data_IF_949284474181
#
_entry.id   IF_949284474181
#
_cell.length_a   1.000
_cell.length_b   1.000
_cell.length_c   1.000
_cell.angle_alpha   90.00
_cell.angle_beta   90.00
_cell.angle_gamma   90.00
#
_symmetry.space_group_name_H-M   'P 1'
#
loop_
_entity.id
_entity.type
_entity.pdbx_description
1 polymer ?
#
# COMPACT_ATOMS: atom_id res chain seq x y z
N UNK A 1 -11.70 22.43 -0.92
CA UNK A 1 -10.42 22.28 -0.97
C UNK A 1 -9.44 22.32 -2.08
N UNK A 2 -8.52 23.36 -2.20
CA UNK A 2 -7.82 23.45 -3.11
C UNK A 2 -6.53 22.54 -3.42
N UNK A 3 -6.29 21.79 -4.08
CA UNK A 3 -5.01 20.60 -4.20
C UNK A 3 -4.05 21.49 -4.46
N UNK A 4 -3.30 21.76 -3.76
CA UNK A 4 -1.72 22.24 -3.85
C UNK A 4 -0.95 21.02 -4.83
N UNK A 5 -1.50 21.26 -5.84
CA UNK A 5 -0.28 20.50 -7.01
C UNK A 5 0.80 20.80 -7.11
N UNK A 6 1.58 20.14 -6.17
CA UNK A 6 2.70 20.16 -5.70
C UNK A 6 3.45 19.44 -7.40
N UNK A 7 3.93 21.01 -7.73
CA UNK A 7 5.12 20.54 -9.16
C UNK A 7 5.99 19.86 -9.07
N UNK A 8 6.29 18.84 -9.40
CA UNK A 8 6.69 17.62 -9.62
C UNK A 8 8.46 18.48 -9.66
N UNK A 9 10.06 18.25 -8.62
CA UNK A 9 10.64 18.61 -8.82
C UNK A 9 11.44 18.81 -10.51
N UNK A 10 11.98 20.05 -11.26
CA UNK A 10 13.06 20.13 -12.63
C UNK A 10 13.49 18.78 -12.55
N UNK A 11 14.18 18.52 -11.92
CA UNK A 11 15.12 17.73 -11.72
C UNK A 11 14.32 16.07 -11.95
N UNK A 12 13.17 15.67 -10.95
CA UNK A 12 12.43 14.49 -11.70
C UNK A 12 12.42 14.49 -12.82
N UNK A 13 11.37 15.35 -13.66
CA UNK A 13 10.94 15.03 -14.72
C UNK A 13 11.90 15.26 -16.19
N UNK A 14 13.12 15.56 -15.25
CA UNK A 14 14.36 15.71 -16.77
C UNK A 14 15.23 13.66 -16.23
N UNK A 15 15.03 13.27 -15.46
CA UNK A 15 15.58 12.13 -14.48
C UNK A 15 14.88 10.94 -15.15
N UNK A 16 12.92 10.98 -14.78
CA UNK A 16 12.41 10.04 -15.97
C UNK A 16 12.26 10.12 -17.43
N UNK A 17 13.07 11.21 -17.83
CA UNK A 17 12.55 11.12 -19.31
C UNK A 17 14.22 10.47 -20.05
N UNK A 18 15.33 10.38 -19.28
CA UNK A 18 16.39 8.97 -19.06
C UNK A 18 16.27 7.56 -18.41
N UNK A 19 15.63 7.58 -17.60
CA UNK A 19 14.70 6.17 -17.20
C UNK A 19 14.43 5.46 -17.99
N UNK A 20 14.24 3.95 -18.13
CA UNK A 20 13.71 2.85 -18.74
C UNK A 20 12.52 3.09 -17.72
N UNK A 21 11.60 2.15 -18.61
CA UNK A 21 10.23 1.96 -17.31
C UNK A 21 11.04 0.80 -17.02
N UNK A 22 11.71 -0.07 -17.14
CA UNK A 22 12.57 -1.23 -16.26
C UNK A 22 13.33 -0.72 -15.26
N UNK A 23 13.65 0.18 -15.08
CA UNK A 23 14.52 0.57 -13.88
C UNK A 23 13.61 1.30 -12.78
N UNK A 24 11.66 1.65 -13.26
CA UNK A 24 10.98 1.97 -12.35
C UNK A 24 10.46 0.87 -11.53
N UNK A 25 10.17 1.06 -10.10
CA UNK A 25 9.20 0.07 -9.60
C UNK A 25 7.57 0.60 -9.76
N UNK A 26 6.60 -0.18 -9.83
CA UNK A 26 5.35 -0.06 -10.33
C UNK A 26 4.59 -0.01 -8.58
N UNK A 27 4.24 1.23 -8.24
CA UNK A 27 3.66 1.01 -6.56
C UNK A 27 2.11 1.35 -6.74
N UNK A 28 1.56 0.66 -6.00
CA UNK A 28 -0.40 0.37 -5.74
C UNK A 28 -0.37 1.16 -5.16
N UNK A 29 -1.11 2.42 -4.89
CA UNK A 29 -1.51 2.99 -3.78
C UNK A 29 -3.02 2.83 -3.69
N UNK A 30 -3.08 2.88 -2.27
CA UNK A 30 -4.30 2.44 -1.73
C UNK A 30 -5.29 3.81 -1.54
N UNK A 31 -7.03 3.64 -1.72
CA UNK A 31 -7.29 4.77 -1.69
C UNK A 31 -7.34 5.70 -0.39
N UNK A 32 -6.85 5.14 0.50
CA UNK A 32 -6.95 5.74 2.00
C UNK A 32 -5.85 6.15 2.23
N UNK A 33 -4.70 5.80 1.58
CA UNK A 33 -3.19 6.58 1.84
C UNK A 33 -3.39 7.50 2.48
N UNK A 34 -2.38 8.17 3.87
CA UNK A 34 -2.28 9.19 4.41
C UNK A 34 -1.34 9.87 3.46
N UNK A 35 -2.06 11.11 3.20
CA UNK A 35 -1.17 12.29 2.33
C UNK A 35 0.23 12.55 2.57
N UNK A 36 1.04 12.40 3.29
CA UNK A 36 2.35 12.13 3.47
C UNK A 36 2.98 11.23 2.50
N UNK A 37 2.66 10.03 3.17
CA UNK A 37 3.06 8.52 1.78
C UNK A 37 2.32 8.66 0.48
N UNK A 38 1.34 8.91 -0.31
CA UNK A 38 0.86 9.36 -1.15
C UNK A 38 2.29 10.61 -1.47
N UNK A 39 2.24 11.24 -1.36
CA UNK A 39 3.25 12.45 -1.52
C UNK A 39 4.70 11.68 -1.89
N UNK A 40 5.08 11.30 -0.43
CA UNK A 40 6.43 10.37 -1.12
C UNK A 40 6.53 9.47 -2.26
N UNK A 41 5.05 8.95 -2.54
CA UNK A 41 5.06 8.50 -3.76
C UNK A 41 4.88 9.12 -5.02
N UNK A 42 4.13 10.17 -5.11
CA UNK A 42 4.11 11.28 -6.28
C UNK A 42 5.63 11.66 -6.74
N UNK A 43 6.65 11.82 -5.40
CA UNK A 43 7.71 12.42 -5.36
C UNK A 43 8.93 11.66 -5.86
N UNK A 44 8.71 9.97 -6.18
CA UNK A 44 9.42 9.24 -6.27
C UNK A 44 9.71 9.07 -7.84
N UNK A 45 10.44 8.34 -8.46
CA UNK A 45 11.06 7.83 -9.64
C UNK A 45 9.99 6.63 -10.34
N UNK A 46 9.14 6.54 -9.37
CA UNK A 46 8.60 5.12 -9.67
C UNK A 46 7.20 5.48 -9.96
N UNK A 47 6.33 4.12 -10.68
CA UNK A 47 5.59 4.80 -11.84
C UNK A 47 4.06 4.05 -10.39
N UNK A 48 2.90 5.18 -10.18
CA UNK A 48 2.23 5.66 -9.35
C UNK A 48 0.59 4.91 -9.83
N UNK A 49 0.60 3.97 -9.41
CA UNK A 49 -1.10 3.16 -9.81
C UNK A 49 -2.10 3.20 -8.77
N UNK A 50 -2.96 4.32 -8.90
CA UNK A 50 -3.97 4.62 -7.92
C UNK A 50 -5.08 3.05 -8.04
N UNK A 51 -5.58 2.56 -6.22
CA UNK A 51 -6.63 1.56 -6.39
C UNK A 51 -7.92 2.60 -6.03
N UNK A 52 -8.93 2.16 -6.68
CA UNK A 52 -10.06 2.56 -6.64
C UNK A 52 -10.73 2.40 -5.00
N UNK A 53 -11.97 2.59 -4.63
CA UNK A 53 -12.40 2.32 -3.36
C UNK A 53 -13.90 1.27 -4.10
N UNK A 54 -14.36 0.44 -3.63
CA UNK A 54 -15.70 -0.39 -4.26
C UNK A 54 -17.20 0.36 -3.19
N UNK A 55 -18.09 -0.22 -3.13
CA UNK A 55 -19.05 0.23 -3.01
C UNK A 55 -19.13 0.33 -1.36
N UNK A 56 -18.31 -0.57 -0.54
CA UNK A 56 -18.44 -0.27 1.19
C UNK A 56 -16.97 0.51 1.25
N UNK A 57 -16.84 1.05 0.38
CA UNK A 57 -15.63 2.14 0.58
C UNK A 57 -14.33 1.39 1.28
N UNK A 58 -13.61 0.16 1.20
CA UNK A 58 -13.09 -0.41 1.14
C UNK A 58 -12.06 -0.45 0.03
N UNK A 59 -10.54 -0.76 -0.21
CA UNK A 59 -9.49 -0.77 -1.35
C UNK A 59 -10.46 -1.79 -2.67
N UNK A 60 -11.07 -1.71 -3.38
CA UNK A 60 -11.45 -2.29 -4.45
C UNK A 60 -10.42 -3.35 -5.14
N UNK A 61 -10.66 -4.84 -4.41
CA UNK A 61 -9.82 -5.91 -4.93
C UNK A 61 -9.52 -6.47 -6.18
N UNK A 62 -10.82 -5.91 -6.93
CA UNK A 62 -11.19 -6.60 -8.45
C UNK A 62 -9.74 -5.13 -9.51
N UNK A 63 -10.39 -4.27 -8.86
CA UNK A 63 -9.37 -2.97 -9.55
C UNK A 63 -7.75 -3.74 -9.02
N UNK A 64 -7.49 -3.54 -7.78
CA UNK A 64 -6.44 -4.12 -7.63
C UNK A 64 -5.57 -5.42 -8.63
N UNK A 65 -6.56 -5.95 -8.83
CA UNK A 65 -6.51 -7.64 -9.56
C UNK A 65 -5.54 -7.29 -11.36
N UNK A 66 -7.15 -6.42 -11.41
CA UNK A 66 -6.99 -5.46 -12.78
C UNK A 66 -5.69 -5.21 -13.36
N UNK A 67 -5.11 -4.27 -12.17
CA UNK A 67 -3.87 -3.58 -12.42
C UNK A 67 -2.49 -4.47 -12.38
N UNK A 68 -2.86 -5.16 -11.51
CA UNK A 68 -1.40 -6.34 -11.24
C UNK A 68 -1.60 -6.77 -12.09
N UNK A 69 -2.42 -7.24 -13.03
CA UNK A 69 -2.55 -8.39 -14.30
C UNK A 69 -1.86 -7.62 -15.37
N UNK A 70 -2.24 -6.46 -15.45
CA UNK A 70 -1.50 -5.55 -16.53
C UNK A 70 -0.21 -5.44 -16.55
N UNK A 71 0.71 -5.37 -15.08
CA UNK A 71 1.82 -5.14 -14.69
C UNK A 71 2.34 -6.42 -14.63
N UNK A 72 1.74 -8.08 -14.72
CA UNK A 72 2.30 -9.12 -14.48
C UNK A 72 3.61 -9.53 -15.14
N UNK A 73 3.58 -8.90 -16.61
CA UNK A 73 4.96 -9.29 -17.84
C UNK A 73 5.72 -8.31 -17.64
N UNK A 74 6.02 -6.95 -17.34
CA UNK A 74 6.50 -6.06 -17.31
C UNK A 74 8.18 -6.24 -16.71
N UNK A 75 8.40 -7.32 -16.19
CA UNK A 75 10.12 -7.94 -15.25
C UNK A 75 9.88 -6.46 -14.50
N UNK A 76 9.53 -5.69 -13.73
CA UNK A 76 9.41 -4.72 -12.92
C UNK A 76 9.14 -5.24 -11.45
N UNK A 77 9.72 -4.79 -10.46
CA UNK A 77 9.16 -4.73 -9.03
C UNK A 77 8.11 -3.93 -9.09
N UNK A 78 6.82 -5.03 -8.14
CA UNK A 78 5.60 -3.69 -8.07
C UNK A 78 5.72 -4.03 -6.40
N UNK A 79 4.92 -2.69 -5.97
CA UNK A 79 4.57 -2.74 -4.23
C UNK A 79 3.35 -2.07 -4.38
N UNK A 80 2.72 -2.71 -3.63
CA UNK A 80 1.36 -2.58 -2.44
C UNK A 80 1.57 -1.41 -1.30
N UNK A 81 0.93 0.00 -1.68
CA UNK A 81 1.01 0.29 -0.56
C UNK A 81 -0.72 1.27 -0.12
N UNK A 82 -0.66 0.00 1.23
CA UNK A 82 -1.85 0.36 1.91
C UNK A 82 -2.00 1.05 3.16
N UNK A 83 -3.05 1.80 3.66
CA UNK A 83 -3.41 2.16 5.01
C UNK A 83 -4.14 1.15 5.65
N UNK A 84 -3.57 0.48 6.55
CA UNK A 84 -4.28 -0.60 7.47
C UNK A 84 -5.96 0.06 7.89
N UNK A 85 -6.36 1.39 8.13
CA UNK A 85 -7.16 2.08 8.58
C UNK A 85 -7.45 3.30 7.98
N UNK A 86 -8.96 3.61 7.34
CA UNK A 86 -9.11 4.97 6.87
C UNK A 86 -8.89 6.20 8.12
N UNK A 87 -8.46 6.90 8.17
CA UNK A 87 -8.31 7.77 9.10
C UNK A 87 -9.79 8.88 9.43
N UNK A 88 -10.51 8.57 7.93
CA UNK A 88 -11.81 9.18 8.04
C UNK A 88 -13.01 8.82 8.49
N UNK A 89 -13.15 7.45 7.95
CA UNK A 89 -13.89 6.50 8.15
C UNK A 89 -13.62 5.44 9.61
N UNK A 90 -12.89 5.52 9.86
CA UNK A 90 -12.08 4.33 10.48
C UNK A 90 -12.37 2.79 10.62
N UNK A 91 -12.38 2.72 8.53
CA UNK A 91 -13.15 1.42 8.16
C UNK A 91 -11.38 0.62 7.71
N UNK A 92 -11.58 -0.56 8.35
CA UNK A 92 -10.32 -1.37 7.98
C UNK A 92 -10.10 -1.81 6.73
N UNK A 93 -8.77 -1.73 6.40
CA UNK A 93 -8.70 -2.79 5.31
C UNK A 93 -8.20 -3.90 5.73
N UNK A 94 -8.97 -4.81 4.17
CA UNK A 94 -8.58 -6.40 4.56
C UNK A 94 -6.55 -7.10 4.28
N UNK A 95 -6.09 -6.62 4.96
CA UNK A 95 -4.81 -6.31 4.90
C UNK A 95 -4.29 -7.91 4.30
N UNK A 96 -4.92 -9.43 4.81
CA UNK A 96 -4.28 -10.44 4.25
C UNK A 96 -4.83 -10.68 3.00
N UNK A 97 -6.40 -10.23 2.69
CA UNK A 97 -6.29 -10.74 1.21
C UNK A 97 -5.50 -9.28 0.68
N UNK A 98 -5.25 -8.33 0.94
CA UNK A 98 -4.38 -7.45 -0.09
C UNK A 98 -3.04 -8.25 -0.43
N UNK A 99 -2.82 -8.39 0.87
CA UNK A 99 -1.08 -9.08 0.89
C UNK A 99 -1.01 -10.37 0.13
N UNK A 100 -2.09 -11.30 0.22
CA UNK A 100 -2.26 -12.44 -0.54
C UNK A 100 -1.82 -12.25 -2.22
N UNK A 101 -3.63 -11.39 -2.63
CA UNK A 101 -3.07 -10.91 -3.65
C UNK A 101 -2.13 -10.17 -4.28
N UNK A 102 -1.45 -9.33 -4.05
CA UNK A 102 -0.06 -9.30 -4.22
C UNK A 102 1.12 -10.17 -4.37
N UNK A 103 1.05 -10.62 -3.27
CA UNK A 103 2.31 -12.15 -3.01
C UNK A 103 1.88 -12.94 -4.02
N UNK A 104 0.53 -13.36 -5.17
CA UNK A 104 0.39 -14.13 -6.23
C UNK A 104 1.06 -13.38 -7.15
N UNK A 105 1.36 -12.22 -7.78
CA UNK A 105 1.96 -11.30 -8.89
C UNK A 105 3.54 -11.12 -8.14
N UNK A 106 4.13 -12.04 -7.53
CA UNK A 106 5.20 -11.67 -6.71
C UNK A 106 5.76 -9.82 -6.52
N UNK A 107 4.42 -9.54 -6.08
CA UNK A 107 4.40 -8.14 -5.58
C UNK A 107 4.92 -8.62 -4.01
N UNK A 108 5.16 -6.83 -3.26
CA UNK A 108 5.56 -6.62 -2.39
C UNK A 108 4.22 -5.92 -1.66
N UNK A 109 4.22 -5.90 -0.35
CA UNK A 109 3.14 -4.99 0.55
C UNK A 109 3.91 -4.11 1.76
N UNK A 110 3.39 -2.71 1.94
CA UNK A 110 3.45 -2.01 2.82
C UNK A 110 2.45 -1.56 3.59
N UNK A 111 2.12 -1.67 4.54
CA UNK A 111 0.99 -1.41 5.42
C UNK A 111 1.44 -0.20 6.39
N UNK A 112 0.44 1.07 6.15
CA UNK A 112 0.35 1.95 7.05
C UNK A 112 -0.52 2.05 8.45
N UNK A 113 0.13 1.72 9.42
CA UNK A 113 -0.56 1.59 10.96
C UNK A 113 -0.33 2.70 11.46
N UNK A 114 -0.25 3.80 10.85
CA UNK A 114 -0.65 5.27 12.02
C UNK A 114 -2.07 5.78 12.27
N UNK A 115 -3.15 5.60 11.28
CA UNK A 115 -4.74 5.88 11.78
C UNK A 115 -5.30 4.59 12.79
N UNK A 116 -4.45 3.57 12.50
CA UNK A 116 -5.05 1.66 12.61
C UNK A 116 -4.59 2.11 14.08
N UNK A 117 -3.26 2.71 14.18
CA UNK A 117 -3.03 2.31 16.12
C UNK A 117 -4.09 3.61 16.80
N UNK A 118 -4.53 4.80 16.24
CA UNK A 118 -5.31 5.87 17.11
C UNK A 118 -6.49 5.35 17.45
N UNK A 119 -7.32 5.02 16.53
CA UNK A 119 -8.36 4.11 16.22
C UNK A 119 -8.84 2.67 16.87
N UNK A 120 -8.02 2.21 17.36
CA UNK A 120 -8.09 1.18 18.15
C UNK A 120 -8.04 1.00 19.22
N UNK A 121 -7.22 2.18 19.54
CA UNK A 121 -7.09 2.74 21.24
C UNK A 121 -8.07 3.71 21.56
N UNK A 122 -9.05 4.43 20.61
CA UNK A 122 -9.86 5.04 21.16
C UNK A 122 -11.71 4.16 20.73
N UNK A 123 -11.63 3.64 19.79
CA UNK A 123 -12.94 3.25 18.97
C UNK A 123 -13.30 1.69 19.28
N UNK A 124 -13.12 1.30 19.97
CA UNK A 124 -13.65 -0.35 19.94
C UNK A 124 -15.11 -0.75 19.04
N UNK A 125 -15.99 0.03 19.46
CA UNK A 125 -17.02 -0.26 18.41
C UNK A 125 -17.02 -0.37 16.88
N UNK A 126 -15.82 0.81 16.35
CA UNK A 126 -15.86 0.36 15.11
C UNK A 126 -14.94 -0.94 14.83
N UNK A 127 -13.93 -1.30 15.34
CA UNK A 127 -13.48 -2.93 15.17
C UNK A 127 -14.65 -3.93 15.42
N UNK A 128 -15.39 -3.72 16.37
CA UNK A 128 -16.98 -4.41 16.74
C UNK A 128 -17.67 -4.62 15.45
N UNK A 129 -18.16 -3.39 15.00
CA UNK A 129 -18.74 -2.81 13.87
C UNK A 129 -18.78 -3.81 12.42
N UNK A 130 -17.11 -4.32 12.68
CA UNK A 130 -16.59 -4.60 11.29
C UNK A 130 -16.35 -6.23 11.51
N UNK A 131 -16.78 -6.52 12.81
CA UNK A 131 -16.59 -7.99 13.41
C UNK A 131 -15.24 -9.03 13.87
N UNK A 132 -14.67 -7.69 13.61
CA UNK A 132 -13.19 -7.79 14.35
C UNK A 132 -12.76 -7.11 15.15
N UNK A 133 -12.32 -8.26 16.46
CA UNK A 133 -11.83 -8.24 17.75
C UNK A 133 -10.57 -7.56 17.63
N UNK A 134 -10.48 -6.63 19.35
CA UNK A 134 -8.98 -6.00 19.21
C UNK A 134 -8.21 -6.85 19.17
N UNK A 135 -8.24 -8.03 19.40
CA UNK A 135 -6.82 -9.24 19.56
C UNK A 135 -6.62 -9.69 18.07
N UNK A 136 -7.69 -9.52 17.52
CA UNK A 136 -7.16 -10.22 15.57
C UNK A 136 -6.59 -9.01 15.20
N UNK A 137 -6.59 -7.63 15.48
CA UNK A 137 -6.34 -6.66 14.80
C UNK A 137 -4.60 -6.16 15.30
N UNK A 138 -4.56 -6.84 16.52
CA UNK A 138 -2.92 -6.39 17.08
C UNK A 138 -2.31 -7.64 16.25
N UNK A 139 -2.97 -8.76 16.55
CA UNK A 139 -2.21 -9.99 15.44
C UNK A 139 -1.97 -10.04 14.30
N UNK A 140 -3.02 -9.70 13.70
CA UNK A 140 -2.95 -8.74 12.09
C UNK A 140 -1.16 -7.45 11.93
N UNK A 141 -1.65 -6.95 12.93
CA UNK A 141 -0.75 -5.69 12.97
C UNK A 141 0.90 -6.52 13.03
N UNK A 142 1.04 -7.46 14.00
CA UNK A 142 1.96 -8.12 14.37
C UNK A 142 2.53 -9.12 13.25
N UNK A 143 1.46 -9.91 12.36
CA UNK A 143 2.49 -10.50 11.34
C UNK A 143 3.14 -9.43 10.65
N UNK A 144 2.54 -8.18 9.71
CA UNK A 144 3.35 -7.36 9.30
C UNK A 144 4.26 -6.43 9.68
N UNK A 145 4.29 -6.09 11.52
CA UNK A 145 5.18 -5.29 11.60
C UNK A 145 6.43 -6.78 12.42
N UNK A 146 6.03 -7.71 12.47
CA UNK A 146 7.42 -8.53 12.60
C UNK A 146 8.33 -8.50 11.00
N UNK A 147 10.23 -8.52 11.79
CA UNK A 147 9.99 -8.20 10.23
C UNK A 147 10.39 -9.61 9.04
N UNK A 148 9.75 -8.97 8.39
CA UNK A 148 9.34 -9.48 6.95
C UNK A 148 10.99 -10.11 7.01
N UNK A 149 11.14 -11.70 7.70
CA UNK A 149 12.39 -12.22 7.19
C UNK A 149 11.60 -12.89 5.45
N UNK A 150 12.54 -11.55 4.59
CA UNK A 150 12.37 -11.31 3.54
C UNK A 150 12.29 -13.39 2.99
N UNK A 151 11.22 -13.52 2.60
CA UNK A 151 11.18 -14.76 2.51
C UNK A 151 12.11 -15.29 0.99
N UNK A 152 13.06 -15.86 1.99
CA UNK A 152 14.27 -16.33 1.04
C UNK A 152 14.26 -16.77 -0.70
N UNK A 153 13.63 -15.81 -1.42
CA UNK A 153 13.85 -15.77 -2.74
C UNK A 153 14.48 -15.03 -3.89
N UNK A 154 15.25 -14.00 -3.31
CA UNK A 154 16.22 -13.03 -4.05
C UNK A 154 17.74 -13.44 -3.38
N UNK A 155 18.34 -14.34 -2.64
CA UNK A 155 19.33 -14.37 -2.75
C UNK A 155 20.11 -13.23 -2.18
N UNK A 156 19.96 -12.35 -1.42
CA UNK A 156 20.53 -11.28 -0.25
C UNK A 156 20.72 -11.90 0.74
N UNK A 157 21.68 -12.21 1.23
CA UNK A 157 22.16 -12.55 1.96
C UNK A 157 22.09 -11.48 3.37
N UNK A 158 21.82 -11.68 4.66
CA UNK A 158 21.79 -11.13 5.89
C UNK A 158 22.47 -10.34 6.06
N UNK A 159 22.28 -8.80 6.23
CA UNK A 159 22.99 -7.72 6.71
C UNK A 159 21.61 -6.58 7.08
N UNK A 160 21.45 -7.16 8.61
CA UNK A 160 21.14 -6.65 9.57
C UNK A 160 20.12 -7.16 10.80
#
# INVERSE_FOLDING_TARGET
MAAVALEPSILRDRVLKILTPEERWVIFVGPHELHSNLLSWRQSLDELIEISLDDEGLPDMDSLKLKLEAYKNSDRPMLGSFSACSNVTGIYSDMRAIATLLHQYNGFECFDFAAGYLLANQVEDLLAKQGISQSDFWDTCLDFVRPLVVQDRLGFNSLV
#
